data_IF_662867965331
#
_entry.id   IF_662867965331
#
_cell.length_a   1.000
_cell.length_b   1.000
_cell.length_c   1.000
_cell.angle_alpha   90.00
_cell.angle_beta   90.00
_cell.angle_gamma   90.00
#
_symmetry.space_group_name_H-M   'P 1'
#
loop_
_entity.id
_entity.type
_entity.pdbx_description
1 polymer ?
#
# COMPACT_ATOMS: atom_id res chain seq x y z
N UNK A 1 19.03 -33.69 -70.24
CA UNK A 1 19.73 -32.28 -69.91
C UNK A 1 18.82 -31.63 -68.77
N UNK A 2 19.08 -31.81 -67.53
CA UNK A 2 18.55 -31.52 -66.18
C UNK A 2 18.69 -29.78 -66.35
N UNK A 3 17.81 -29.19 -66.00
CA UNK A 3 17.18 -27.86 -66.08
C UNK A 3 18.39 -27.35 -64.87
N UNK A 4 19.09 -25.78 -65.16
CA UNK A 4 19.72 -25.20 -64.33
C UNK A 4 18.87 -23.96 -64.01
N UNK A 5 17.83 -23.87 -63.60
CA UNK A 5 16.88 -22.25 -63.31
C UNK A 5 16.95 -22.44 -61.93
N UNK A 6 17.47 -21.74 -60.83
CA UNK A 6 17.10 -21.38 -59.34
C UNK A 6 15.75 -20.85 -59.70
N UNK A 7 14.85 -21.21 -58.24
CA UNK A 7 13.96 -21.27 -58.30
C UNK A 7 13.75 -19.67 -57.80
N UNK A 8 12.47 -18.87 -58.45
CA UNK A 8 12.13 -17.58 -58.38
C UNK A 8 12.25 -17.10 -57.10
N UNK A 9 12.74 -16.05 -56.54
CA UNK A 9 12.77 -15.41 -54.89
C UNK A 9 11.59 -14.52 -55.04
N UNK A 10 10.57 -14.40 -56.14
CA UNK A 10 9.53 -13.83 -55.45
C UNK A 10 8.43 -15.35 -55.55
N UNK A 11 7.71 -15.29 -54.11
CA UNK A 11 7.75 -16.52 -53.43
C UNK A 11 5.95 -15.96 -53.88
N UNK A 12 5.60 -16.85 -54.71
CA UNK A 12 4.36 -17.68 -55.59
C UNK A 12 4.23 -19.30 -54.68
N UNK A 13 4.25 -19.48 -53.37
CA UNK A 13 4.15 -20.56 -52.82
C UNK A 13 2.36 -20.80 -53.60
N UNK A 14 2.66 -22.26 -53.98
CA UNK A 14 1.24 -22.28 -54.73
C UNK A 14 -0.40 -22.07 -54.24
N UNK A 15 -1.00 -21.20 -55.21
CA UNK A 15 -2.21 -21.21 -54.37
C UNK A 15 -3.01 -22.04 -54.32
N UNK A 16 -3.15 -22.61 -52.92
CA UNK A 16 -4.33 -23.54 -52.18
C UNK A 16 -5.04 -22.37 -52.17
N UNK A 17 -6.59 -22.66 -52.39
CA UNK A 17 -7.59 -22.09 -52.52
C UNK A 17 -8.30 -22.19 -50.99
N UNK A 18 -7.84 -21.70 -50.32
CA UNK A 18 -8.41 -21.68 -48.60
C UNK A 18 -7.59 -20.46 -47.99
N UNK A 19 -8.23 -19.27 -47.91
CA UNK A 19 -7.81 -18.45 -47.22
C UNK A 19 -7.39 -18.56 -45.72
N UNK A 20 -7.74 -19.59 -44.61
CA UNK A 20 -7.65 -19.71 -43.99
C UNK A 20 -5.98 -20.92 -43.53
N UNK A 21 -5.69 -20.98 -44.58
CA UNK A 21 -4.74 -21.79 -44.26
C UNK A 21 -3.06 -21.59 -45.39
N UNK A 22 -2.83 -20.42 -45.76
CA UNK A 22 -1.65 -19.71 -45.99
C UNK A 22 -0.88 -18.73 -45.05
N UNK A 23 0.42 -19.46 -45.06
CA UNK A 23 1.03 -19.26 -44.17
C UNK A 23 1.41 -17.41 -44.40
N UNK A 24 1.16 -16.52 -43.73
CA UNK A 24 1.40 -15.14 -44.14
C UNK A 24 2.86 -14.94 -44.14
N UNK A 25 3.14 -13.83 -45.44
CA UNK A 25 4.70 -14.28 -45.72
C UNK A 25 5.76 -13.48 -44.39
N UNK A 26 6.73 -13.57 -43.69
CA UNK A 26 7.35 -13.29 -43.09
C UNK A 26 8.44 -12.47 -43.22
N UNK A 27 8.00 -10.58 -43.39
CA UNK A 27 8.63 -10.13 -44.14
C UNK A 27 9.64 -9.05 -42.91
N UNK A 28 9.29 -8.86 -41.38
CA UNK A 28 9.89 -8.19 -40.47
C UNK A 28 10.90 -9.44 -39.88
N UNK A 29 12.22 -9.51 -39.90
CA UNK A 29 13.43 -9.70 -39.75
C UNK A 29 13.67 -9.33 -38.43
N UNK A 30 13.73 -9.45 -37.18
CA UNK A 30 14.63 -9.03 -36.17
C UNK A 30 16.35 -9.26 -36.15
N UNK A 31 16.87 -8.71 -35.51
CA UNK A 31 18.19 -8.74 -35.79
C UNK A 31 18.80 -9.98 -34.80
N UNK A 32 17.92 -10.37 -34.00
CA UNK A 32 18.42 -12.15 -33.57
C UNK A 32 17.96 -12.93 -34.32
N UNK A 33 17.44 -12.97 -35.69
CA UNK A 33 17.08 -13.62 -37.09
C UNK A 33 15.42 -14.61 -36.74
N UNK A 34 14.74 -13.82 -35.97
CA UNK A 34 13.13 -14.02 -35.81
C UNK A 34 12.43 -13.46 -37.15
N UNK A 35 11.85 -13.99 -38.08
CA UNK A 35 11.19 -13.31 -38.64
C UNK A 35 9.42 -13.40 -38.52
N UNK A 36 9.03 -12.25 -38.53
CA UNK A 36 7.27 -12.47 -38.34
C UNK A 36 6.53 -11.49 -39.29
N UNK A 37 5.18 -11.80 -39.21
CA UNK A 37 4.32 -10.76 -39.98
C UNK A 37 4.11 -9.89 -39.13
N UNK A 38 3.78 -8.42 -39.56
CA UNK A 38 3.21 -7.28 -38.94
C UNK A 38 1.93 -7.48 -38.02
N UNK A 39 1.09 -7.89 -38.50
CA UNK A 39 -0.19 -8.16 -38.40
C UNK A 39 0.32 -9.46 -36.33
N UNK A 40 0.83 -10.15 -36.92
CA UNK A 40 1.36 -10.64 -35.92
C UNK A 40 2.40 -10.48 -34.68
N UNK A 41 3.35 -9.10 -34.95
CA UNK A 41 3.52 -8.89 -34.07
C UNK A 41 2.55 -7.86 -33.58
N UNK A 42 1.78 -6.72 -34.15
CA UNK A 42 0.90 -5.89 -33.12
C UNK A 42 -0.48 -6.86 -32.74
N UNK A 43 -0.21 -8.27 -32.82
CA UNK A 43 -1.49 -8.93 -31.72
C UNK A 43 -0.81 -9.32 -30.39
N UNK A 44 0.77 -9.37 -31.03
CA UNK A 44 1.60 -9.33 -29.93
C UNK A 44 1.41 -8.66 -28.80
N UNK A 45 1.84 -7.00 -29.41
CA UNK A 45 1.84 -6.20 -28.75
C UNK A 45 0.75 -5.80 -27.64
N UNK A 46 -0.59 -5.85 -28.71
CA UNK A 46 -1.89 -5.85 -28.49
C UNK A 46 -1.67 -7.09 -27.06
N UNK A 47 -1.99 -7.92 -27.18
CA UNK A 47 -1.84 -9.29 -26.23
C UNK A 47 -0.54 -8.78 -24.51
N UNK A 48 0.10 -8.04 -25.10
CA UNK A 48 1.36 -8.11 -24.31
C UNK A 48 0.81 -6.18 -23.09
N UNK A 49 0.02 -5.55 -24.09
CA UNK A 49 -0.59 -4.83 -23.17
C UNK A 49 -1.99 -5.30 -22.97
N UNK A 50 -2.88 -5.71 -23.07
CA UNK A 50 -4.07 -6.58 -22.20
C UNK A 50 -3.70 -7.40 -20.95
N UNK A 51 -2.38 -8.33 -21.13
CA UNK A 51 -1.92 -8.77 -20.01
C UNK A 51 -1.83 -7.70 -18.73
N UNK A 52 -0.52 -7.12 -19.14
CA UNK A 52 0.03 -5.71 -18.18
C UNK A 52 -1.45 -5.47 -17.64
N UNK A 53 -2.57 -4.88 -18.38
CA UNK A 53 -3.29 -4.01 -17.79
C UNK A 53 -4.32 -4.84 -16.62
N UNK A 54 -4.51 -5.82 -17.02
CA UNK A 54 -5.05 -7.60 -16.15
C UNK A 54 -4.21 -7.66 -14.96
N UNK A 55 -2.97 -7.49 -14.94
CA UNK A 55 -1.90 -7.51 -14.33
C UNK A 55 -1.74 -6.32 -12.95
N UNK A 56 -2.20 -5.41 -13.77
CA UNK A 56 -2.53 -4.11 -12.37
C UNK A 56 -3.88 -3.70 -12.06
N UNK A 57 -5.11 -4.02 -12.50
CA UNK A 57 -6.24 -4.08 -12.38
C UNK A 57 -5.83 -5.34 -10.89
N UNK A 58 -5.42 -6.91 -10.79
CA UNK A 58 -6.05 -7.96 -10.15
C UNK A 58 -4.22 -7.43 -8.97
N UNK A 59 -3.69 -6.79 -9.35
CA UNK A 59 -2.63 -6.09 -8.17
C UNK A 59 -3.47 -5.08 -6.94
N UNK A 60 -3.93 -4.59 -7.95
CA UNK A 60 -5.11 -3.05 -7.79
C UNK A 60 -5.89 -3.48 -6.70
N UNK A 61 -6.83 -4.52 -6.96
CA UNK A 61 -7.68 -5.31 -6.30
C UNK A 61 -7.27 -6.25 -4.96
N UNK A 62 -6.07 -7.06 -5.06
CA UNK A 62 -5.33 -7.58 -3.87
C UNK A 62 -4.75 -6.34 -2.88
N UNK A 63 -4.27 -5.46 -2.89
CA UNK A 63 -4.26 -3.88 -2.38
C UNK A 63 -5.34 -3.46 -1.68
N UNK A 64 -6.62 -3.36 -2.48
CA UNK A 64 -7.93 -3.14 -1.56
C UNK A 64 -7.91 -4.19 -0.58
N UNK A 65 -8.15 -5.30 -0.83
CA UNK A 65 -8.66 -6.10 -0.15
C UNK A 65 -7.79 -6.52 0.55
N UNK A 66 -6.73 -6.01 1.15
CA UNK A 66 -5.65 -6.44 2.15
C UNK A 66 -5.98 -4.67 2.97
N UNK A 67 -5.85 -3.80 2.26
CA UNK A 67 -6.45 -2.09 2.89
C UNK A 67 -7.63 -2.63 3.73
N UNK A 68 -8.92 -3.60 3.13
CA UNK A 68 -10.27 -3.90 4.05
C UNK A 68 -10.03 -4.63 5.11
N UNK A 69 -9.33 -6.02 4.89
CA UNK A 69 -8.61 -6.70 5.97
C UNK A 69 -7.75 -5.76 7.06
N UNK A 70 -6.72 -4.96 7.22
CA UNK A 70 -6.28 -4.40 8.15
C UNK A 70 -7.69 -3.46 8.70
N UNK A 71 -8.06 -2.87 8.00
CA UNK A 71 -9.22 -1.77 8.18
C UNK A 71 -10.22 -2.75 9.45
N UNK A 72 -10.62 -3.86 8.93
CA UNK A 72 -11.58 -4.89 9.68
C UNK A 72 -11.18 -5.38 10.54
N UNK A 73 -10.20 -5.42 10.85
CA UNK A 73 -8.58 -6.49 11.92
C UNK A 73 -8.60 -5.18 12.82
N UNK A 74 -8.17 -3.64 12.71
CA UNK A 74 -8.25 -2.44 13.63
C UNK A 74 -9.50 -1.85 14.64
N UNK A 75 -10.72 -1.84 13.43
CA UNK A 75 -12.07 -1.71 14.11
C UNK A 75 -12.33 -2.90 14.62
N UNK A 76 -11.72 -3.83 14.45
CA UNK A 76 -12.98 -5.36 15.59
C UNK A 76 -12.03 -5.20 16.77
N UNK A 77 -10.25 -4.96 16.75
CA UNK A 77 -9.72 -4.30 17.79
C UNK A 77 -10.12 -3.12 18.96
N UNK A 78 -10.13 -2.12 17.98
CA UNK A 78 -10.82 -0.55 18.53
C UNK A 78 -12.18 -1.11 19.37
N UNK A 79 -13.21 -1.84 18.89
CA UNK A 79 -14.50 -2.37 19.20
C UNK A 79 -13.99 -3.83 20.59
N UNK A 80 -13.02 -4.17 20.35
CA UNK A 80 -12.54 -4.74 21.65
C UNK A 80 -12.06 -3.51 22.34
N UNK A 81 -10.96 -3.13 22.58
CA UNK A 81 -10.31 -2.24 23.32
C UNK A 81 -11.21 -0.76 24.54
N UNK A 82 -12.36 -1.13 23.34
CA UNK A 82 -13.05 0.30 23.77
C UNK A 82 -15.08 -0.08 23.56
N UNK A 83 -15.45 -0.91 24.19
CA UNK A 83 -16.55 -0.81 23.91
C UNK A 83 -17.32 -0.05 24.59
N UNK A 84 -18.60 0.24 23.64
CA UNK A 84 -19.59 1.62 23.83
C UNK A 84 -18.74 2.75 23.82
N UNK A 85 -17.67 3.10 23.54
CA UNK A 85 -17.17 4.54 23.33
C UNK A 85 -16.92 4.38 21.91
N UNK A 86 -16.35 3.49 20.96
CA UNK A 86 -15.92 4.17 19.15
C UNK A 86 -17.17 4.11 18.47
N UNK A 87 -18.80 3.31 18.80
CA UNK A 87 -19.89 3.19 17.86
C UNK A 87 -21.02 3.97 18.16
N UNK A 88 -20.52 5.09 19.57
CA UNK A 88 -21.50 5.73 20.22
C UNK A 88 -21.28 6.99 20.32
N UNK A 89 -22.43 7.52 19.45
CA UNK A 89 -22.46 9.76 19.49
C UNK A 89 -22.89 10.02 20.68
N UNK A 90 -22.47 9.48 21.66
CA UNK A 90 -22.03 10.29 23.09
C UNK A 90 -20.93 10.80 23.73
N UNK A 91 -21.27 11.73 23.09
CA UNK A 91 -19.65 12.65 23.45
C UNK A 91 -19.76 12.54 25.06
N UNK A 92 -18.67 12.66 25.64
CA UNK A 92 -18.25 13.06 27.23
C UNK A 92 -18.57 14.81 27.15
N UNK A 93 -19.71 15.14 27.73
CA UNK A 93 -19.83 15.96 28.56
C UNK A 93 -18.54 16.95 29.36
N UNK A 94 -18.60 17.73 28.51
CA UNK A 94 -16.83 18.76 29.12
C UNK A 94 -17.45 19.77 29.88
N UNK A 95 -16.71 19.69 31.71
CA UNK A 95 -17.05 20.45 32.07
C UNK A 95 -17.45 22.03 31.51
N UNK A 96 -18.12 23.06 31.89
CA UNK A 96 -18.00 23.68 31.70
C UNK A 96 -17.11 24.87 32.31
N UNK A 97 -16.08 25.34 31.98
CA UNK A 97 -14.88 25.85 33.04
C UNK A 97 -15.61 27.31 33.66
N UNK A 98 -16.78 26.78 34.84
CA UNK A 98 -16.98 28.40 35.59
C UNK A 98 -15.79 29.32 35.34
N UNK A 99 -15.73 30.20 34.95
CA UNK A 99 -14.94 31.70 34.97
C UNK A 99 -16.29 32.21 36.03
N UNK A 100 -15.43 31.61 37.52
CA UNK A 100 -14.87 32.65 38.67
C UNK A 100 -14.57 34.02 37.92
N UNK A 101 -14.92 34.58 37.86
CA UNK A 101 -15.06 36.14 38.47
C UNK A 101 -13.76 36.67 37.90
N UNK A 102 -13.03 37.34 37.37
CA UNK A 102 -12.33 38.15 36.82
C UNK A 102 -12.93 39.42 36.75
N UNK A 103 -12.91 39.87 37.96
CA UNK A 103 -13.25 41.27 38.26
C UNK A 103 -12.42 41.70 39.31
N UNK A 104 -11.39 42.10 38.98
CA UNK A 104 -10.34 43.58 39.54
C UNK A 104 -10.47 43.40 41.31
N UNK A 105 -9.83 43.28 42.02
CA UNK A 105 -9.49 44.00 42.98
C UNK A 105 -8.19 43.96 43.62
N UNK A 106 -7.12 44.20 43.82
CA UNK A 106 -5.61 44.47 45.22
C UNK A 106 -5.82 42.95 45.73
N UNK A 107 -4.08 42.82 45.88
CA UNK A 107 -3.16 43.31 47.00
C UNK A 107 -2.81 41.64 47.35
N UNK A 108 -1.40 41.61 47.02
CA UNK A 108 0.13 41.84 47.50
C UNK A 108 0.02 40.17 48.57
N UNK A 109 1.42 40.05 48.39
CA UNK A 109 2.26 38.99 50.09
C UNK A 109 2.19 37.55 49.57
N UNK A 110 3.22 37.15 49.54
CA UNK A 110 4.15 36.59 50.37
C UNK A 110 4.76 34.83 50.38
N UNK A 111 5.43 34.23 50.07
CA UNK A 111 6.05 33.12 50.17
C UNK A 111 6.11 32.52 52.04
N UNK A 112 5.99 31.32 52.16
CA UNK A 112 6.91 30.56 53.72
C UNK A 112 6.58 28.77 53.11
N UNK A 113 7.31 28.39 52.68
CA UNK A 113 8.35 27.19 53.34
C UNK A 113 7.46 25.98 53.94
N UNK A 114 8.10 25.04 53.78
CA UNK A 114 8.62 23.43 54.66
C UNK A 114 7.63 23.23 55.84
N UNK A 115 7.40 21.74 55.54
CA UNK A 115 7.20 20.87 56.41
C UNK A 115 7.18 19.72 55.86
N UNK A 116 8.24 18.96 56.36
CA UNK A 116 8.90 17.20 56.47
C UNK A 116 7.63 15.91 56.39
N UNK A 117 7.40 14.96 55.87
CA UNK A 117 7.45 14.08 56.30
C UNK A 117 6.24 13.32 57.00
N UNK A 118 5.63 12.52 56.00
CA UNK A 118 4.82 11.21 56.39
C UNK A 118 4.85 10.35 55.12
N UNK A 119 5.11 8.89 55.41
CA UNK A 119 5.26 8.05 54.84
C UNK A 119 4.23 7.54 54.32
N UNK A 120 3.98 7.28 53.03
CA UNK A 120 2.50 6.53 52.54
C UNK A 120 2.95 5.89 51.21
N UNK A 121 2.83 4.72 50.94
CA UNK A 121 3.88 4.23 49.15
C UNK A 121 2.34 4.63 48.53
N UNK A 122 2.89 5.56 47.49
CA UNK A 122 2.40 5.53 46.24
C UNK A 122 3.49 5.88 45.34
N UNK A 123 4.48 4.88 45.09
CA UNK A 123 5.32 5.40 44.18
C UNK A 123 4.60 5.12 42.99
N UNK A 124 4.25 6.46 42.47
CA UNK A 124 4.31 6.16 40.71
C UNK A 124 6.11 6.08 40.17
N UNK A 125 6.33 5.01 40.62
CA UNK A 125 7.80 4.44 40.18
C UNK A 125 7.49 4.84 38.32
N UNK A 126 8.45 6.01 38.52
CA UNK A 126 7.80 6.09 36.23
C UNK A 126 8.58 5.45 35.82
N UNK A 127 7.46 4.39 34.99
CA UNK A 127 7.55 3.32 34.67
C UNK A 127 8.43 3.99 32.96
N UNK A 128 8.26 4.99 32.16
CA UNK A 128 9.12 5.26 31.90
C UNK A 128 10.57 5.35 32.02
N UNK A 129 10.95 5.89 33.30
CA UNK A 129 12.34 5.47 33.64
C UNK A 129 12.99 4.11 34.11
N UNK A 130 12.06 3.08 34.32
CA UNK A 130 12.10 1.98 34.21
C UNK A 130 12.09 0.84 33.17
N UNK A 131 11.41 1.55 32.15
CA UNK A 131 11.76 0.81 30.93
C UNK A 131 13.42 1.51 30.07
N UNK A 132 13.73 2.50 30.17
CA UNK A 132 14.40 3.43 29.90
C UNK A 132 16.20 2.75 30.51
N UNK A 133 16.00 2.41 31.66
CA UNK A 133 17.22 1.67 32.13
C UNK A 133 16.83 0.32 32.04
N UNK A 134 15.76 -0.46 31.51
CA UNK A 134 15.95 -1.25 30.85
C UNK A 134 16.48 -1.98 29.79
N UNK A 135 15.84 -1.34 28.62
CA UNK A 135 16.18 -1.15 27.40
C UNK A 135 16.83 -0.12 26.50
N UNK A 136 17.52 0.78 27.44
CA UNK A 136 18.16 2.41 26.90
C UNK A 136 19.60 2.31 26.53
N UNK A 137 20.19 0.98 27.51
CA UNK A 137 21.51 0.12 27.02
C UNK A 137 21.70 -0.73 25.83
N UNK A 138 20.99 -0.93 25.20
CA UNK A 138 21.16 -2.30 23.80
C UNK A 138 21.53 -1.09 22.75
N UNK A 139 22.61 -1.63 22.82
CA UNK A 139 23.51 -1.08 21.77
C UNK A 139 23.35 -2.64 20.71
N UNK A 140 22.31 -2.08 19.28
CA UNK A 140 22.20 -3.34 18.54
C UNK A 140 23.48 -3.23 17.46
N UNK A 141 23.88 -4.27 17.91
CA UNK A 141 25.43 -4.70 16.80
C UNK A 141 25.34 -5.45 15.67
#
# INVERSE_FOLDING_TARGET
MPSNIPPSSLGVEAASDNPAGQVKPKYVVSGSGHAAHPEDIVASCRALSAYVTKMQEDADRELREFDERIKARELAEKRRLAPGWLDSEMHILEPEKSTLVQQQDTGNVTESQDTQNVQNGNATTDQGAELDRAFGGMELK
#
